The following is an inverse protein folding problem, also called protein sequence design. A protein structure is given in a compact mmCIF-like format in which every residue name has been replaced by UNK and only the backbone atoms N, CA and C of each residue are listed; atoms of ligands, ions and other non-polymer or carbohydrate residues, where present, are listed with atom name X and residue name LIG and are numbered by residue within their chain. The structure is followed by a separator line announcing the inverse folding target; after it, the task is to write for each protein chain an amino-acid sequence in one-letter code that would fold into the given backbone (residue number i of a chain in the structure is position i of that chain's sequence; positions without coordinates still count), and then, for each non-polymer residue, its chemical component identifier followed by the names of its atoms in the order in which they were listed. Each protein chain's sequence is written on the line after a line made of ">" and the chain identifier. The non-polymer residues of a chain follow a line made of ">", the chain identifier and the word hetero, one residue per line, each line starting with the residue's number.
data_IF_696325170539
#
_entry.id   IF_696325170539
#
_cell.length_a   1.000
_cell.length_b   1.000
_cell.length_c   1.000
_cell.angle_alpha   90.00
_cell.angle_beta   90.00
_cell.angle_gamma   90.00
#
_symmetry.space_group_name_H-M   'P 1'
#
loop_
_entity.id
_entity.type
_entity.pdbx_description
1 polymer ?
#
# COMPACT_ATOMS: atom_id res chain seq x y z
N UNK A 1 6.47 -29.41 1.31
CA UNK A 1 6.99 -28.03 0.93
C UNK A 1 5.91 -26.93 1.03
N UNK A 2 5.47 -26.11 1.83
CA UNK A 2 4.66 -25.21 2.25
C UNK A 2 4.29 -24.51 3.29
N UNK A 3 5.20 -24.64 4.26
CA UNK A 3 4.86 -23.83 5.28
C UNK A 3 5.87 -22.73 5.71
N UNK A 4 6.26 -22.75 4.22
CA UNK A 4 7.21 -21.02 4.50
C UNK A 4 5.93 -19.70 4.83
N UNK A 5 6.38 -18.92 5.81
CA UNK A 5 5.29 -17.78 6.12
C UNK A 5 6.15 -16.61 5.22
N UNK A 6 5.38 -16.19 4.13
CA UNK A 6 5.82 -14.92 3.26
C UNK A 6 5.87 -13.95 3.47
N UNK A 7 6.17 -12.90 3.37
CA UNK A 7 5.92 -11.35 3.48
C UNK A 7 5.77 -10.60 1.71
N UNK A 8 4.82 -9.91 1.58
CA UNK A 8 4.98 -9.30 -0.11
C UNK A 8 5.42 -8.07 0.29
N UNK A 9 6.59 -8.15 -0.42
CA UNK A 9 7.85 -6.55 -0.74
C UNK A 9 7.19 -5.95 -2.02
N UNK A 10 7.60 -4.88 -2.40
CA UNK A 10 7.03 -4.13 -3.62
C UNK A 10 8.25 -3.24 -3.74
N UNK A 11 9.09 -2.58 -5.07
CA UNK A 11 9.56 -2.18 -5.31
C UNK A 11 9.32 -1.33 -6.01
N UNK A 12 9.07 0.46 -5.98
CA UNK A 12 8.50 1.22 -7.19
C UNK A 12 9.72 1.41 -7.48
N UNK A 13 9.91 1.54 -8.82
CA UNK A 13 10.52 1.57 -9.97
C UNK A 13 9.92 2.93 -10.93
N UNK A 14 11.05 3.85 -11.31
CA UNK A 14 10.68 5.08 -12.38
C UNK A 14 12.04 4.52 -13.41
N UNK A 15 11.64 4.72 -14.34
CA UNK A 15 12.73 4.55 -15.80
C UNK A 15 12.09 5.71 -17.41
N UNK A 16 13.04 6.39 -17.32
CA UNK A 16 13.13 6.96 -19.13
C UNK A 16 13.22 6.34 -20.13
N UNK A 17 13.50 7.15 -21.04
CA UNK A 17 14.14 6.32 -22.59
C UNK A 17 14.94 6.86 -22.67
N UNK A 18 16.04 6.87 -21.62
CA UNK A 18 17.80 7.41 -22.28
C UNK A 18 18.30 6.15 -21.05
N UNK A 19 17.55 5.52 -20.47
CA UNK A 19 18.40 4.17 -19.17
C UNK A 19 18.48 4.35 -18.35
N UNK A 20 18.06 5.65 -17.86
CA UNK A 20 17.93 6.10 -16.21
C UNK A 20 17.28 5.51 -15.52
N UNK A 21 17.60 4.28 -14.76
CA UNK A 21 16.44 3.36 -13.89
C UNK A 21 16.64 3.84 -12.45
N UNK A 22 15.79 4.13 -11.53
CA UNK A 22 15.64 4.28 -10.07
C UNK A 22 14.76 3.46 -9.32
N UNK A 23 14.79 3.07 -8.52
CA UNK A 23 13.73 2.24 -7.11
C UNK A 23 13.67 3.45 -5.92
N UNK A 24 12.55 3.71 -5.48
CA UNK A 24 11.57 4.81 -4.53
C UNK A 24 11.48 4.03 -3.31
N UNK A 25 12.63 2.62 -2.60
CA UNK A 25 12.30 2.16 -2.00
C UNK A 25 11.53 0.95 -1.95
N UNK A 26 10.34 0.77 -0.79
CA UNK A 26 9.76 -0.86 -1.10
C UNK A 26 8.64 -0.34 -0.24
N UNK A 27 7.30 -0.72 -0.32
CA UNK A 27 6.25 -0.97 0.22
C UNK A 27 6.17 -2.63 0.99
N UNK A 28 5.50 -3.12 2.06
CA UNK A 28 4.85 -3.82 2.40
C UNK A 28 3.56 -4.20 2.56
N UNK A 29 2.78 -4.91 1.74
CA UNK A 29 1.77 -5.79 1.37
C UNK A 29 1.31 -7.07 1.79
N UNK A 30 1.69 -7.55 3.10
CA UNK A 30 1.32 -7.99 3.49
C UNK A 30 0.11 -8.43 4.17
N UNK A 31 -0.42 -7.14 4.19
CA UNK A 31 -2.37 -7.42 4.76
C UNK A 31 -2.54 -7.77 3.69
N UNK A 32 -3.07 -8.56 3.31
CA UNK A 32 -4.14 -8.91 2.08
C UNK A 32 -5.14 -10.05 2.65
N UNK A 33 -6.31 -10.29 1.64
CA UNK A 33 -7.37 -11.18 1.63
C UNK A 33 -7.31 -11.42 0.21
N UNK A 34 -7.88 -12.88 0.10
CA UNK A 34 -7.81 -13.22 -1.43
C UNK A 34 -7.20 -12.42 -2.58
N UNK A 35 -5.41 -12.81 -2.43
CA UNK A 35 -4.74 -11.62 -2.75
C UNK A 35 -4.99 -10.34 -2.80
N UNK A 36 -6.36 -9.46 -2.54
CA UNK A 36 -6.46 -7.92 -2.39
C UNK A 36 -5.46 -7.60 -1.17
N UNK A 37 -4.43 -6.64 -1.30
CA UNK A 37 -4.14 -5.63 -0.79
C UNK A 37 -4.96 -4.49 0.59
N UNK A 38 -4.69 -5.12 1.70
CA UNK A 38 -5.65 -4.38 2.38
C UNK A 38 -4.93 -3.12 3.44
N UNK A 39 -3.72 -3.29 4.07
CA UNK A 39 -2.73 -2.39 4.41
C UNK A 39 -1.63 -2.28 3.44
N UNK A 40 -1.01 -1.20 3.27
CA UNK A 40 0.15 -1.09 2.78
C UNK A 40 1.24 -0.26 3.78
N UNK A 41 2.81 -0.79 4.02
CA UNK A 41 3.36 0.61 4.58
C UNK A 41 4.95 0.61 3.66
N UNK A 42 5.26 1.56 4.37
CA UNK A 42 6.61 1.94 3.64
C UNK A 42 7.42 3.07 5.25
N UNK A 43 8.41 2.58 5.11
CA UNK A 43 9.52 1.39 4.72
C UNK A 43 8.65 0.26 5.39
N UNK A 44 9.32 -1.11 4.78
CA UNK A 44 9.03 -2.41 5.37
C UNK A 44 9.95 -2.52 6.51
N UNK A 45 8.76 -2.83 7.48
CA UNK A 45 9.36 -3.28 9.14
C UNK A 45 10.41 -4.72 8.84
N UNK A 46 9.97 -5.07 8.00
CA UNK A 46 10.85 -6.56 7.55
C UNK A 46 12.43 -6.22 7.25
N UNK A 47 12.23 -5.22 6.61
CA UNK A 47 13.72 -4.81 5.63
C UNK A 47 14.71 -4.12 6.43
N UNK A 48 15.70 -4.65 6.68
CA UNK A 48 17.42 -4.03 7.24
C UNK A 48 18.13 -3.03 5.80
N UNK A 49 18.81 -2.24 5.90
CA UNK A 49 19.09 -1.35 4.96
C UNK A 49 20.01 -2.10 3.97
N UNK A 50 20.38 -3.25 4.54
CA UNK A 50 21.59 -4.34 3.38
C UNK A 50 20.12 -4.99 2.16
N UNK A 51 19.46 -5.32 2.85
CA UNK A 51 18.70 -6.55 2.69
C UNK A 51 17.36 -5.26 1.78
N UNK A 52 17.05 -4.32 1.83
CA UNK A 52 16.23 -2.85 0.79
C UNK A 52 17.13 -3.40 -0.06
N UNK A 53 18.46 -3.01 0.30
CA UNK A 53 19.50 -2.40 -0.38
C UNK A 53 19.59 -3.38 -2.35
N UNK A 54 20.05 -4.75 -1.61
CA UNK A 54 19.85 -5.79 -2.56
C UNK A 54 18.67 -6.47 -3.48
N UNK A 55 17.75 -5.78 -2.90
CA UNK A 55 15.95 -6.28 -2.96
C UNK A 55 15.67 -4.90 -4.35
N UNK A 56 16.19 -3.90 -3.66
CA UNK A 56 15.96 -2.79 -4.66
C UNK A 56 17.06 -2.60 -5.65
N UNK A 57 18.03 -3.11 -5.95
CA UNK A 57 19.07 -3.04 -7.06
C UNK A 57 18.42 -4.19 -7.78
N UNK A 58 17.89 -5.47 -7.29
CA UNK A 58 17.46 -6.32 -8.42
C UNK A 58 16.23 -5.99 -8.77
N UNK A 59 15.28 -5.20 -8.05
CA UNK A 59 14.12 -4.56 -8.89
C UNK A 59 14.48 -3.42 -9.83
N UNK A 60 15.62 -2.92 -9.90
CA UNK A 60 16.26 -2.25 -10.87
C UNK A 60 16.69 -2.76 -12.32
N UNK A 61 17.35 -4.22 -12.24
CA UNK A 61 18.23 -5.23 -12.69
C UNK A 61 16.83 -5.53 -13.62
N UNK A 62 15.75 -5.70 -12.98
CA UNK A 62 14.43 -6.62 -13.85
C UNK A 62 13.98 -5.35 -14.79
N UNK A 63 13.79 -4.02 -14.15
CA UNK A 63 13.44 -2.94 -15.23
C UNK A 63 14.44 -3.16 -16.55
N UNK A 64 15.51 -2.81 -16.01
CA UNK A 64 16.83 -2.81 -17.04
C UNK A 64 16.56 -3.76 -18.08
N UNK A 65 16.75 -4.84 -17.77
CA UNK A 65 16.43 -6.11 -18.50
C UNK A 65 15.59 -6.34 -19.83
N UNK A 66 14.56 -5.46 -19.07
CA UNK A 66 13.02 -5.55 -20.11
C UNK A 66 13.61 -4.17 -20.93
N UNK A 67 13.98 -3.16 -21.10
CA UNK A 67 13.97 -1.68 -21.08
C UNK A 67 12.70 -0.87 -20.94
N UNK A 68 12.75 -1.24 -19.45
CA UNK A 68 11.22 -0.90 -19.09
C UNK A 68 11.38 0.83 -18.96
N UNK A 69 10.18 1.39 -19.24
CA UNK A 69 9.89 3.14 -18.94
C UNK A 69 8.66 3.15 -18.46
N UNK A 70 8.67 4.55 -18.03
CA UNK A 70 7.77 4.98 -16.79
C UNK A 70 7.78 4.48 -15.46
N UNK A 71 7.23 4.64 -14.37
CA UNK A 71 6.51 3.98 -13.35
C UNK A 71 5.99 2.63 -13.44
N UNK A 72 6.56 1.77 -12.43
CA UNK A 72 6.35 0.29 -12.72
C UNK A 72 6.67 -0.03 -11.30
N UNK A 73 6.36 -1.26 -10.84
CA UNK A 73 6.79 -2.22 -9.34
C UNK A 73 6.90 -3.36 -9.70
N UNK A 74 8.00 -3.42 -9.23
CA UNK A 74 8.09 -5.20 -8.70
C UNK A 74 7.93 -6.03 -7.49
N UNK A 75 7.58 -6.97 -7.71
CA UNK A 75 6.64 -7.78 -6.36
C UNK A 75 7.85 -8.63 -5.91
N UNK A 76 7.59 -9.25 -4.64
CA UNK A 76 8.79 -10.15 -4.76
C UNK A 76 7.72 -10.69 -3.06
N UNK A 77 8.30 -12.13 -2.78
CA UNK A 77 7.94 -13.03 -1.65
C UNK A 77 9.66 -12.60 -0.96
N UNK A 78 9.35 -12.98 0.28
CA UNK A 78 10.03 -12.55 1.00
C UNK A 78 10.28 -13.33 2.46
N UNK A 79 11.20 -14.59 2.51
CA UNK A 79 11.05 -15.47 3.20
C UNK A 79 11.14 -15.07 4.80
N UNK A 80 11.15 -15.97 6.02
CA UNK A 80 11.78 -15.98 7.69
C UNK A 80 13.31 -15.83 7.09
N UNK A 81 13.97 -16.16 6.30
CA UNK A 81 16.08 -16.31 6.66
C UNK A 81 16.58 -15.31 5.24
N UNK A 82 15.23 -14.56 5.09
CA UNK A 82 15.83 -12.85 4.03
C UNK A 82 16.08 -13.65 2.72
N UNK A 83 15.42 -14.47 2.39
CA UNK A 83 15.46 -14.95 0.72
C UNK A 83 14.15 -14.15 0.19
N UNK A 84 14.58 -13.77 -1.11
CA UNK A 84 13.50 -13.19 -1.60
C UNK A 84 13.78 -14.02 -2.94
N UNK A 85 11.91 -13.79 -3.54
CA UNK A 85 11.51 -14.85 -5.08
C UNK A 85 10.93 -13.18 -5.62
N UNK A 86 11.05 -13.07 -7.11
CA UNK A 86 10.23 -12.57 -7.86
C UNK A 86 9.80 -13.33 -8.01
N UNK A 87 8.37 -11.78 -8.13
CA UNK A 87 6.60 -12.51 -8.21
C UNK A 87 6.33 -12.16 -9.65
N UNK A 88 6.44 -11.03 -10.04
CA UNK A 88 5.44 -10.08 -11.05
C UNK A 88 6.71 -8.72 -11.28
N UNK A 89 6.36 -8.35 -12.09
CA UNK A 89 6.25 -6.43 -12.91
C UNK A 89 4.97 -5.81 -13.04
N UNK A 90 4.30 -5.37 -11.72
CA UNK A 90 3.11 -4.38 -12.87
C UNK A 90 3.42 -3.08 -13.60
N UNK A 91 3.44 -3.13 -14.64
CA UNK A 91 4.07 -2.27 -16.03
C UNK A 91 2.71 -0.99 -15.66
N UNK A 92 2.30 -0.14 -14.62
CA UNK A 92 1.65 0.55 -14.41
C UNK A 92 1.60 1.72 -12.91
N UNK A 93 1.48 2.97 -12.68
CA UNK A 93 1.14 2.79 -11.33
C UNK A 93 0.31 2.30 -10.08
N UNK A 94 0.48 1.97 -9.17
CA UNK A 94 -0.26 0.92 -8.19
C UNK A 94 -1.18 1.88 -7.23
N UNK A 95 -2.07 1.41 -6.80
CA UNK A 95 -3.12 2.17 -5.91
C UNK A 95 -2.47 2.74 -4.63
N UNK A 96 -1.54 2.02 -4.17
CA UNK A 96 -0.59 2.29 -2.75
C UNK A 96 1.12 3.00 -3.03
N UNK A 97 0.96 3.72 -4.39
CA UNK A 97 1.99 4.43 -4.50
C UNK A 97 1.85 5.84 -3.55
N UNK A 98 1.12 6.11 -3.17
CA UNK A 98 1.06 7.92 -2.62
C UNK A 98 1.97 7.61 -1.04
N UNK A 99 1.74 6.29 -0.55
CA UNK A 99 2.72 6.27 0.89
C UNK A 99 4.20 5.85 0.28
N UNK A 100 4.51 5.79 -0.56
CA UNK A 100 6.09 5.84 -1.46
C UNK A 100 6.03 7.51 -1.86
N UNK A 101 5.49 8.14 -2.25
CA UNK A 101 5.48 9.60 -2.27
C UNK A 101 5.82 10.34 -1.24
N UNK A 102 4.70 9.97 -0.33
CA UNK A 102 4.76 10.22 1.23
C UNK A 102 6.28 10.30 1.94
N UNK A 103 6.63 9.51 1.78
CA UNK A 103 8.35 8.75 2.52
C UNK A 103 9.35 9.92 1.57
N UNK A 104 9.30 9.65 0.59
CA UNK A 104 10.36 9.91 -0.67
C UNK A 104 10.26 11.54 -1.00
N UNK A 105 8.83 12.39 -0.88
CA UNK A 105 8.59 13.23 -1.67
C UNK A 105 8.83 13.76 -2.82
N UNK A 106 8.58 12.39 -3.55
CA UNK A 106 8.77 12.13 -5.03
C UNK A 106 7.46 12.28 -5.69
N UNK A 107 6.80 13.20 -6.02
CA UNK A 107 5.44 13.24 -6.90
C UNK A 107 5.48 11.92 -8.16
N UNK A 108 5.18 10.85 -8.22
CA UNK A 108 5.18 9.58 -8.98
C UNK A 108 4.11 10.30 -10.13
N UNK A 109 3.06 10.54 -9.59
CA UNK A 109 2.00 11.28 -11.41
C UNK A 109 2.81 12.50 -11.83
N UNK A 110 3.45 13.03 -10.95
CA UNK A 110 4.08 14.17 -12.16
C UNK A 110 5.59 13.62 -12.68
N UNK A 111 6.39 12.81 -12.62
CA UNK A 111 7.47 12.20 -12.89
C UNK A 111 7.21 11.56 -14.01
N UNK A 112 5.92 10.50 -14.30
CA UNK A 112 5.02 9.92 -15.01
C UNK A 112 4.84 10.59 -16.49
N UNK A 113 3.82 11.86 -16.22
CA UNK A 113 3.84 12.62 -17.33
C UNK A 113 4.88 13.66 -17.83
N UNK A 114 5.90 13.86 -16.77
CA UNK A 114 7.17 14.03 -17.12
C UNK A 114 8.45 13.37 -18.33
N UNK A 115 8.19 11.69 -18.01
CA UNK A 115 9.13 10.40 -18.99
C UNK A 115 7.60 10.45 -19.89
N UNK A 116 6.27 10.53 -20.07
CA UNK A 116 6.20 10.74 -21.38
C UNK A 116 6.03 11.47 -21.55
N UNK A 117 6.06 12.53 -21.36
CA UNK A 117 6.38 14.14 -22.69
C UNK A 117 8.51 13.71 -23.42
N UNK A 118 8.48 12.56 -22.98
CA UNK A 118 10.06 12.48 -23.38
C UNK A 118 10.91 13.51 -22.36
N UNK A 119 10.49 13.73 -21.43
CA UNK A 119 11.33 14.33 -20.31
C UNK A 119 12.56 13.53 -19.54
N UNK A 120 13.97 13.66 -19.57
CA UNK A 120 14.87 12.56 -18.60
C UNK A 120 14.49 12.95 -16.94
N UNK A 121 14.58 11.37 -16.73
CA UNK A 121 14.70 11.74 -14.96
C UNK A 121 15.73 12.51 -13.83
N UNK A 122 15.04 13.26 -13.90
CA UNK A 122 16.09 14.77 -13.26
C UNK A 122 16.68 13.93 -12.21
N UNK A 123 15.99 12.71 -11.04
CA UNK A 123 16.37 12.11 -9.91
C UNK A 123 17.39 11.08 -9.89
N UNK A 124 18.41 11.27 -9.52
CA UNK A 124 19.67 9.90 -9.31
C UNK A 124 19.36 8.98 -8.29
N UNK A 125 19.79 7.86 -8.22
CA UNK A 125 19.28 6.90 -7.01
C UNK A 125 19.93 7.18 -5.45
N UNK A 126 21.27 7.95 -5.75
CA UNK A 126 21.95 8.62 -4.68
C UNK A 126 20.93 9.38 -4.31
N UNK A 127 20.20 10.80 -4.93
CA UNK A 127 18.90 11.37 -4.46
C UNK A 127 18.07 11.01 -3.64
N UNK A 128 17.82 9.50 -3.57
CA UNK A 128 16.56 8.86 -3.22
C UNK A 128 16.70 8.71 -1.71
N UNK A 129 15.84 9.37 -1.07
CA UNK A 129 15.67 9.29 0.68
C UNK A 129 14.29 8.61 1.20
N UNK A 130 14.31 8.03 2.15
CA UNK A 130 13.02 7.25 3.02
C UNK A 130 13.31 8.08 3.85
N UNK A 131 12.48 9.13 4.55
CA UNK A 131 12.13 9.99 5.98
C UNK A 131 10.98 9.69 6.52
N UNK A 132 10.91 8.96 7.62
CA UNK A 132 9.67 8.87 8.37
C UNK A 132 9.13 7.58 8.04
N UNK A 133 7.96 7.42 8.04
CA UNK A 133 6.76 6.18 7.92
C UNK A 133 5.54 6.70 7.24
N UNK A 134 4.75 6.03 6.56
CA UNK A 134 3.60 6.02 5.92
C UNK A 134 3.04 4.80 6.18
N UNK A 135 1.48 4.81 6.06
CA UNK A 135 0.52 3.20 5.67
C UNK A 135 -0.59 3.90 4.96
N UNK A 136 -0.87 3.17 4.41
CA UNK A 136 -2.14 3.20 3.44
C UNK A 136 -3.44 1.95 3.88
N UNK A 137 -4.46 2.01 4.29
CA UNK A 137 -5.62 1.70 4.30
C UNK A 137 -6.45 1.79 3.20
N UNK A 138 -7.01 0.84 2.83
CA UNK A 138 -8.20 0.76 1.68
C UNK A 138 -9.53 0.25 2.58
N UNK A 139 -10.39 1.57 2.23
CA UNK A 139 -11.82 1.85 2.87
C UNK A 139 -12.67 1.19 1.97
N UNK A 140 -13.25 -0.36 1.59
CA UNK A 140 -13.86 -0.69 0.75
C UNK A 140 -15.36 -0.73 1.37
N UNK A 141 -16.45 -0.66 0.73
CA UNK A 141 -17.77 -0.82 0.66
C UNK A 141 -18.17 -2.32 0.70
N UNK A 142 -17.96 -3.03 1.75
CA UNK A 142 -17.85 -4.42 2.39
C UNK A 142 -18.15 -4.65 3.35
N UNK A 143 -18.79 -5.95 3.68
CA UNK A 143 -19.33 -6.20 5.30
C UNK A 143 -18.62 -7.66 5.13
N UNK A 144 -17.27 -7.48 6.24
CA UNK A 144 -16.87 -8.21 7.26
C UNK A 144 -17.04 -9.21 7.78
N UNK A 145 -18.26 -9.26 8.45
CA UNK A 145 -19.23 -10.21 9.19
C UNK A 145 -19.30 -11.18 8.32
N UNK A 146 -19.88 -10.44 6.65
CA UNK A 146 -20.37 -11.57 5.92
C UNK A 146 -19.67 -11.99 4.53
N UNK A 147 -17.98 -12.33 5.14
CA UNK A 147 -17.02 -12.49 4.27
C UNK A 147 -16.48 -11.55 3.41
N UNK A 148 -16.92 -10.37 3.60
CA UNK A 148 -16.47 -9.32 3.11
C UNK A 148 -17.53 -8.95 1.46
N UNK A 149 -18.75 -9.48 1.64
CA UNK A 149 -19.62 -9.33 0.60
C UNK A 149 -19.49 -7.50 0.08
N UNK A 150 -19.77 -7.73 -0.74
CA UNK A 150 -19.97 -6.15 -1.33
C UNK A 150 -20.77 -5.90 -0.65
N UNK A 151 -21.17 -3.97 -0.59
CA UNK A 151 -22.44 -3.61 -0.14
C UNK A 151 -22.59 -2.12 -0.63
N UNK A 152 -22.84 -2.51 -2.43
CA UNK A 152 -23.16 -1.06 -3.23
C UNK A 152 -24.24 -0.65 -2.55
N UNK A 153 -24.69 0.52 -2.48
CA UNK A 153 -25.74 1.88 -2.19
C UNK A 153 -25.05 2.86 -2.15
N UNK A 154 -26.27 4.08 -1.37
CA UNK A 154 -25.98 5.15 -1.56
C UNK A 154 -25.99 5.95 -0.11
N UNK A 155 -24.25 6.57 0.02
CA UNK A 155 -23.62 7.10 0.98
C UNK A 155 -24.28 8.17 1.45
N UNK A 156 -25.75 8.30 2.63
CA UNK A 156 -26.11 9.41 3.27
C UNK A 156 -25.50 10.08 3.64
N UNK A 157 -23.92 10.05 4.28
CA UNK A 157 -23.32 11.10 4.93
C UNK A 157 -22.25 10.36 5.53
N UNK A 158 -21.14 11.09 4.89
CA UNK A 158 -19.68 11.15 5.04
C UNK A 158 -18.85 12.36 5.85
N UNK A 159 -18.08 11.65 6.88
CA UNK A 159 -17.11 12.63 7.57
C UNK A 159 -15.88 12.26 6.83
N UNK A 160 -14.83 12.92 7.00
CA UNK A 160 -13.19 12.61 6.57
C UNK A 160 -12.74 13.36 7.10
N UNK A 161 -12.10 12.64 7.97
CA UNK A 161 -11.17 13.62 9.36
C UNK A 161 -9.72 14.66 8.39
N UNK A 162 -9.34 14.93 8.66
CA UNK A 162 -8.10 15.88 8.07
C UNK A 162 -6.76 16.00 9.17
N UNK A 163 -5.54 16.63 8.62
CA UNK A 163 -4.88 17.16 10.00
C UNK A 163 -3.29 16.71 9.29
N UNK A 164 -2.26 17.20 9.64
CA UNK A 164 -1.18 17.02 9.77
C UNK A 164 -0.86 15.42 9.62
N UNK A 165 -0.09 15.31 8.42
CA UNK A 165 0.25 14.00 8.00
C UNK A 165 -0.86 13.10 7.81
N UNK A 166 -1.50 13.58 7.52
CA UNK A 166 -2.84 12.74 6.95
C UNK A 166 -3.58 12.92 5.59
N UNK A 167 -3.26 12.37 4.66
CA UNK A 167 -4.01 12.21 3.08
C UNK A 167 -5.10 11.33 2.82
N UNK A 168 -6.00 11.67 2.18
CA UNK A 168 -7.03 11.05 1.79
C UNK A 168 -7.85 11.31 0.63
N UNK A 169 -7.61 10.08 -0.54
CA UNK A 169 -7.98 10.07 -1.55
C UNK A 169 -9.28 9.09 -1.52
N UNK A 170 -10.27 10.11 -2.60
CA UNK A 170 -11.43 9.41 -2.70
C UNK A 170 -11.98 10.22 -3.47
N UNK A 171 -13.20 9.50 -4.02
CA UNK A 171 -14.28 10.05 -5.27
C UNK A 171 -15.34 10.29 -4.83
N UNK A 172 -15.94 9.69 -3.39
CA UNK A 172 -17.33 9.49 -3.12
C UNK A 172 -17.20 10.66 -1.64
N UNK A 173 -18.71 11.51 -2.12
CA UNK A 173 -19.28 12.37 -0.85
C UNK A 173 -20.77 11.99 -0.54
N UNK A 174 -21.57 12.82 0.43
CA UNK A 174 -22.47 12.43 0.26
C UNK A 174 -23.95 13.07 -0.20
N UNK A 175 -24.61 11.23 -0.85
CA UNK A 175 -25.18 11.26 -1.56
C UNK A 175 -24.92 10.65 -3.15
N UNK A 176 -23.69 10.46 -3.09
CA UNK A 176 -22.91 9.05 -4.13
C UNK A 176 -23.39 8.23 -4.02
N UNK A 177 -24.23 7.69 -5.07
CA UNK A 177 -24.42 6.21 -5.16
C UNK A 177 -23.11 5.02 -5.89
N UNK A 178 -23.10 4.08 -4.84
CA UNK A 178 -21.93 3.16 -5.23
C UNK A 178 -22.15 2.02 -6.21
N UNK A 179 -21.48 2.18 -7.56
CA UNK A 179 -22.57 1.17 -8.25
C UNK A 179 -22.08 0.10 -7.78
N UNK A 180 -22.99 -1.11 -8.39
CA UNK A 180 -22.38 -3.00 -8.09
C UNK A 180 -21.35 -3.09 -9.42
N UNK A 181 -20.92 -2.61 -9.79
CA UNK A 181 -20.60 -3.11 -11.51
C UNK A 181 -18.86 -2.49 -11.03
N UNK A 182 -17.92 -2.33 -10.32
CA UNK A 182 -16.78 -1.91 -10.27
C UNK A 182 -16.27 -2.15 -8.80
N UNK A 183 -15.26 -2.17 -8.73
CA UNK A 183 -14.42 -2.41 -7.61
C UNK A 183 -14.99 -1.72 -6.27
N UNK A 184 -15.12 -2.29 -5.18
CA UNK A 184 -15.78 -2.26 -4.12
C UNK A 184 -14.88 -1.41 -2.57
N UNK A 185 -13.56 -0.88 -3.47
CA UNK A 185 -12.70 -0.02 -2.72
C UNK A 185 -13.45 2.01 -2.62
N UNK A 186 -13.84 2.73 -2.16
CA UNK A 186 -13.99 4.22 -1.77
C UNK A 186 -13.44 4.82 -1.17
N UNK A 187 -12.37 4.66 -0.96
CA UNK A 187 -11.32 5.70 -0.34
C UNK A 187 -10.19 4.99 -0.07
N UNK A 188 -8.84 5.63 0.01
CA UNK A 188 -7.42 5.25 0.46
C UNK A 188 -7.08 6.35 1.97
N UNK A 189 -7.10 6.20 2.79
CA UNK A 189 -6.35 6.31 4.18
C UNK A 189 -4.98 6.28 4.35
N UNK A 190 -4.53 7.61 4.41
CA UNK A 190 -2.82 7.39 3.89
C UNK A 190 -2.61 8.14 5.94
N UNK A 191 -1.37 7.61 6.34
CA UNK A 191 -0.92 8.42 7.12
C UNK A 191 0.63 8.21 7.21
N UNK A 192 1.40 9.92 7.67
CA UNK A 192 2.75 9.74 7.42
C UNK A 192 3.29 10.63 9.16
N UNK A 193 4.59 10.06 9.34
CA UNK A 193 4.85 10.73 10.65
C UNK A 193 6.05 9.91 10.88
N UNK A 194 7.25 10.65 12.04
CA UNK A 194 8.61 10.57 11.77
C UNK A 194 8.77 8.94 12.00
N UNK A 195 7.95 8.14 12.53
CA UNK A 195 8.30 6.48 13.00
C UNK A 195 6.96 5.88 12.52
N UNK A 196 6.94 4.77 12.55
CA UNK A 196 5.79 3.71 12.53
C UNK A 196 5.33 3.95 13.57
N UNK A 197 5.43 3.82 14.71
CA UNK A 197 4.53 4.12 16.16
C UNK A 197 3.43 4.84 15.75
N UNK A 198 3.96 6.13 15.39
CA UNK A 198 3.33 7.44 15.23
C UNK A 198 2.21 7.01 14.35
N UNK A 199 2.72 6.65 13.16
CA UNK A 199 2.07 6.46 11.92
C UNK A 199 0.67 5.32 12.29
N UNK A 200 0.62 4.31 12.81
CA UNK A 200 0.07 3.64 13.38
C UNK A 200 -1.40 4.49 14.42
N UNK A 201 -0.79 4.90 15.40
CA UNK A 201 -1.50 6.03 16.78
C UNK A 201 -2.26 6.76 15.41
N UNK A 202 -1.96 7.51 14.88
CA UNK A 202 -2.68 8.43 13.57
C UNK A 202 -3.89 8.01 12.87
N UNK A 203 -3.25 6.88 12.35
CA UNK A 203 -4.08 5.67 11.68
C UNK A 203 -5.28 5.61 12.22
N UNK A 204 -4.94 5.23 13.61
CA UNK A 204 -6.36 4.47 14.53
C UNK A 204 -7.17 5.62 14.90
N UNK A 205 -6.82 7.42 15.00
CA UNK A 205 -7.35 7.97 15.02
C UNK A 205 -8.57 8.46 14.26
N UNK A 206 -7.54 8.28 13.01
CA UNK A 206 -8.61 8.74 11.02
C UNK A 206 -9.28 7.97 11.38
N UNK A 207 -9.12 6.57 11.35
CA UNK A 207 -10.14 5.36 11.18
C UNK A 207 -11.00 5.96 12.54
N UNK A 208 -11.38 6.06 13.65
CA UNK A 208 -12.06 6.47 14.32
C UNK A 208 -13.12 7.79 14.59
N UNK A 209 -12.46 8.43 13.28
CA UNK A 209 -13.07 9.69 12.94
C UNK A 209 -14.07 9.52 11.98
N UNK A 210 -13.49 8.54 10.93
CA UNK A 210 -14.51 8.66 9.80
C UNK A 210 -15.63 7.91 9.76
N UNK A 211 -16.66 8.83 9.20
CA UNK A 211 -18.04 8.31 9.67
C UNK A 211 -18.46 8.17 8.14
N UNK A 212 -19.26 6.68 7.71
CA UNK A 212 -19.76 6.85 6.39
C UNK A 212 -21.09 5.78 6.89
N UNK A 213 -22.26 7.01 6.46
CA UNK A 213 -23.36 6.57 6.89
C UNK A 213 -24.21 5.71 5.49
N UNK A 214 -25.12 4.93 5.22
CA UNK A 214 -25.96 4.17 4.47
C UNK A 214 -25.27 3.29 3.57
N UNK A 215 -23.90 2.86 3.57
CA UNK A 215 -23.36 1.58 3.59
C UNK A 215 -22.92 0.51 4.89
N UNK A 216 -22.35 -0.83 4.21
CA UNK A 216 -21.46 -0.95 5.34
C UNK A 216 -20.17 -0.82 4.81
N UNK A 217 -18.94 -0.54 5.62
CA UNK A 217 -17.65 -0.65 4.83
C UNK A 217 -16.87 -1.16 5.78
N UNK A 218 -15.57 -1.77 5.48
CA UNK A 218 -14.17 -2.24 6.51
C UNK A 218 -13.94 -1.56 7.34
N UNK A 219 -14.17 -0.40 7.63
CA UNK A 219 -13.17 0.40 8.74
C UNK A 219 -12.91 -0.16 10.00
N UNK A 220 -14.31 -0.48 10.69
CA UNK A 220 -14.01 -0.89 11.68
C UNK A 220 -13.23 -2.21 12.21
N UNK A 221 -12.94 -2.61 11.22
CA UNK A 221 -12.30 -4.17 11.00
C UNK A 221 -10.83 -3.58 10.67
N UNK A 222 -10.18 -2.94 9.95
CA UNK A 222 -9.53 -1.96 9.41
C UNK A 222 -8.58 -1.16 10.72
N UNK A 223 -9.68 -0.78 11.74
CA UNK A 223 -9.50 -0.21 13.20
C UNK A 223 -8.90 -1.08 14.01
N UNK A 224 -9.65 -2.49 14.10
CA UNK A 224 -9.24 -3.66 14.63
C UNK A 224 -7.65 -3.87 14.63
N UNK A 225 -7.03 -4.12 13.10
CA UNK A 225 -6.08 -4.29 12.65
C UNK A 225 -4.68 -3.42 13.35
N UNK A 226 -5.34 -1.79 13.30
CA UNK A 226 -4.35 -1.46 14.07
C UNK A 226 -4.36 -1.08 15.69
N UNK A 227 -5.02 -2.56 15.89
CA UNK A 227 -4.91 -2.54 17.56
C UNK A 227 -4.16 -3.82 17.70
N UNK A 228 -4.39 -4.85 16.59
CA UNK A 228 -3.23 -5.78 17.17
C UNK A 228 -1.85 -6.28 17.47
N UNK A 229 -1.35 -6.72 18.15
CA UNK A 229 -0.35 -7.04 18.91
C UNK A 229 0.43 -7.34 17.90
N UNK A 230 0.39 -8.35 16.70
CA UNK A 230 1.32 -9.04 16.05
C UNK A 230 1.68 -7.53 14.40
N UNK A 231 0.70 -6.84 14.32
CA UNK A 231 0.60 -6.25 13.88
C UNK A 231 1.02 -5.04 14.04
N UNK A 232 1.38 -4.32 15.45
CA UNK A 232 1.96 -3.45 16.23
C UNK A 232 3.26 -3.86 16.13
N UNK A 233 3.84 -4.76 16.50
CA UNK A 233 5.04 -5.70 16.24
C UNK A 233 5.94 -5.52 15.08
N UNK A 234 5.03 -5.37 13.78
CA UNK A 234 5.61 -5.84 12.56
C UNK A 234 5.64 -7.33 12.45
N UNK A 235 4.83 -8.43 12.73
CA UNK A 235 5.01 -9.71 12.96
C UNK A 235 3.68 -10.03 11.92
N UNK A 236 3.41 -9.62 10.76
CA UNK A 236 3.10 -9.97 9.79
C UNK A 236 3.13 -10.88 8.51
N UNK A 237 2.20 -11.44 7.84
CA UNK A 237 2.40 -12.41 6.62
C UNK A 237 1.24 -12.34 5.73
N UNK A 238 1.56 -13.08 5.07
CA UNK A 238 -0.02 -12.96 3.66
C UNK A 238 -0.88 -13.81 4.25
N UNK A 239 -0.06 -14.48 5.30
CA UNK A 239 -1.73 -15.20 6.31
C UNK A 239 -2.17 -14.91 7.71
N UNK A 240 -1.74 -13.46 7.99
CA UNK A 240 -2.33 -12.28 8.85
C UNK A 240 -3.75 -12.68 9.33
N UNK A 241 -4.47 -12.22 7.85
CA UNK A 241 -5.95 -12.20 8.28
C UNK A 241 -6.47 -13.77 8.61
N UNK A 242 -6.14 -14.60 7.93
CA UNK A 242 -6.92 -16.48 8.40
C UNK A 242 -6.41 -16.33 9.58
N UNK A 243 -5.28 -16.34 9.83
CA UNK A 243 -4.79 -16.57 11.32
C UNK A 243 -5.28 -15.69 12.38
N UNK A 244 -5.24 -14.34 12.32
CA UNK A 244 -5.29 -13.58 13.52
C UNK A 244 -7.13 -13.25 13.97
N UNK A 245 -8.19 -13.31 12.33
CA UNK A 245 -9.49 -13.45 11.90
C UNK A 245 -9.97 -14.21 11.36
N UNK A 246 -10.03 -15.82 12.28
CA UNK A 246 -10.75 -16.66 10.82
C UNK A 246 -12.08 -16.83 10.98
N UNK A 247 -12.61 -15.70 12.32
CA UNK A 247 -13.80 -15.46 11.89
C UNK A 247 -14.58 -14.91 10.67
N UNK A 248 -14.11 -13.97 10.13
CA UNK A 248 -14.17 -13.15 8.80
C UNK A 248 -13.72 -13.82 7.88
N UNK A 249 -12.60 -15.04 7.69
CA UNK A 249 -12.88 -16.11 6.61
C UNK A 249 -13.61 -17.45 6.04
N UNK A 250 -14.32 -17.31 7.27
CA UNK A 250 -15.31 -18.56 6.91
C UNK A 250 -16.36 -18.86 5.54
N UNK A 251 -16.02 -19.94 4.94
CA UNK A 251 -16.55 -20.23 3.64
C UNK A 251 -18.10 -20.00 3.65
#
# INVERSE_FOLDING_TARGET
>A
AASDVYKRQEFQILADKYGNTIHLGERDCSIQRNHQKLVEESPSPALNDELRKRMGDTAVAVAKAVNYENAGTVEFLLDKNDNYYFMEVNTRIQVEHGITELVTGVDLIKEQIKIAAGESLGIKQEDVRIHGAAMEIRINAENPEKNFAPNPGTIKNIHIPGGNGVRIDTAVYSGYTIPPFYDSMIMKVMTYANDRKTVIEKMRSVLGEIIIEGVTTNTDFMYDICQNEKFIKGDVSTDFIPEEYPQVCKK
#
